data_IF_399700026746
#
_entry.id   IF_399700026746
#
_cell.length_a   1.000
_cell.length_b   1.000
_cell.length_c   1.000
_cell.angle_alpha   90.00
_cell.angle_beta   90.00
_cell.angle_gamma   90.00
#
_symmetry.space_group_name_H-M   'P 1'
#
loop_
_entity.id
_entity.type
_entity.pdbx_description
1 polymer ?
#
# COMPACT_ATOMS: atom_id res chain seq x y z
N UNK A 1 11.98 10.17 -19.90
CA UNK A 1 10.37 10.06 -19.60
C UNK A 1 10.23 10.08 -18.59
N UNK A 2 9.37 11.06 -17.92
CA UNK A 2 8.97 10.78 -16.24
C UNK A 2 8.10 9.62 -16.38
N UNK A 3 8.41 8.15 -16.01
CA UNK A 3 7.39 7.06 -15.83
C UNK A 3 6.38 7.55 -14.46
N UNK A 4 5.38 6.92 -14.46
CA UNK A 4 4.48 6.89 -13.80
C UNK A 4 4.26 5.35 -12.74
N UNK A 5 4.53 5.10 -11.53
CA UNK A 5 4.38 4.19 -10.40
C UNK A 5 2.55 4.25 -10.23
N UNK A 6 1.56 3.69 -11.18
CA UNK A 6 0.17 3.55 -10.50
C UNK A 6 0.44 2.34 -9.65
N UNK A 7 0.34 2.27 -8.59
CA UNK A 7 0.08 1.73 -7.12
C UNK A 7 -0.70 1.97 -5.94
N UNK A 8 -1.21 0.68 -6.16
CA UNK A 8 -2.65 0.50 -5.23
C UNK A 8 -2.34 -0.49 -3.61
N UNK A 9 -2.73 0.31 -2.74
CA UNK A 9 -3.05 -0.76 -1.48
C UNK A 9 -4.17 -1.73 -1.36
N UNK A 10 -4.08 -3.10 -1.21
CA UNK A 10 -5.09 -4.11 -1.11
C UNK A 10 -4.99 -4.28 0.12
N UNK A 11 -5.96 -3.69 0.99
CA UNK A 11 -5.82 -4.51 2.60
C UNK A 11 -7.59 -4.50 2.72
N UNK A 12 -7.49 -6.00 3.40
CA UNK A 12 -8.84 -6.14 4.04
C UNK A 12 -8.39 -7.17 5.70
N UNK A 13 -8.82 -5.72 6.56
CA UNK A 13 -8.38 -6.76 7.68
C UNK A 13 -9.26 -7.71 8.13
N UNK A 14 -9.01 -8.71 8.79
CA UNK A 14 -9.97 -9.66 10.04
C UNK A 14 -10.97 -8.96 11.23
N UNK A 15 -11.96 -9.32 10.94
CA UNK A 15 -12.85 -8.18 11.67
C UNK A 15 -13.11 -9.15 12.99
N UNK A 16 -13.18 -8.02 13.89
CA UNK A 16 -13.37 -8.54 15.57
C UNK A 16 -15.26 -8.47 15.31
N UNK A 17 -15.53 -9.80 16.87
CA UNK A 17 -16.73 -10.10 16.71
C UNK A 17 -17.56 -8.95 17.21
N UNK A 18 -19.08 -8.59 17.24
CA UNK A 18 -19.35 -7.73 17.85
C UNK A 18 -20.73 -7.92 18.96
N UNK A 19 -20.37 -9.21 18.78
CA UNK A 19 -21.69 -9.72 20.03
C UNK A 19 -20.64 -10.38 21.14
N UNK A 20 -19.34 -9.80 20.89
CA UNK A 20 -18.22 -9.76 22.52
C UNK A 20 -17.33 -10.73 22.16
N UNK A 21 -16.62 -11.27 23.47
CA UNK A 21 -15.56 -12.35 23.19
C UNK A 21 -16.30 -13.41 23.53
N UNK A 22 -16.19 -14.68 22.80
CA UNK A 22 -16.12 -15.81 22.53
C UNK A 22 -15.60 -16.97 23.82
N UNK A 23 -16.07 -16.66 25.12
CA UNK A 23 -15.35 -17.58 25.74
C UNK A 23 -15.45 -18.64 26.05
N UNK A 24 -16.06 -19.31 25.29
CA UNK A 24 -15.95 -21.17 24.97
C UNK A 24 -15.55 -20.94 23.50
N UNK A 25 -14.85 -20.28 22.77
CA UNK A 25 -13.54 -20.95 21.88
C UNK A 25 -12.42 -21.48 22.19
N UNK A 26 -12.01 -22.21 21.60
CA UNK A 26 -10.98 -22.92 22.18
C UNK A 26 -9.83 -22.42 21.58
N UNK A 27 -9.36 -21.61 20.33
CA UNK A 27 -8.38 -21.13 19.87
C UNK A 27 -8.71 -19.53 19.54
N UNK A 28 -7.45 -18.67 19.49
CA UNK A 28 -7.47 -17.33 19.87
C UNK A 28 -8.23 -16.51 19.22
N UNK A 29 -7.86 -16.92 17.87
CA UNK A 29 -8.62 -16.38 16.53
C UNK A 29 -10.47 -16.45 16.54
N UNK A 30 -11.09 -17.83 17.03
CA UNK A 30 -12.17 -17.85 16.81
C UNK A 30 -13.33 -16.72 18.45
N UNK A 31 -12.03 -16.80 18.99
CA UNK A 31 -12.04 -15.78 20.48
C UNK A 31 -12.51 -14.12 20.35
N UNK A 32 -12.26 -13.52 19.26
CA UNK A 32 -12.18 -12.30 18.94
C UNK A 32 -12.29 -12.08 17.09
N UNK A 33 -12.56 -12.86 16.09
CA UNK A 33 -12.78 -12.48 15.16
C UNK A 33 -13.79 -13.42 14.97
N UNK A 34 -14.33 -12.82 13.89
CA UNK A 34 -15.82 -13.10 12.85
C UNK A 34 -15.63 -13.57 11.75
N UNK A 35 -15.32 -14.88 11.08
CA UNK A 35 -15.70 -15.70 9.92
C UNK A 35 -16.65 -15.40 8.88
N UNK A 36 -17.65 -14.99 9.63
CA UNK A 36 -19.25 -14.74 9.27
C UNK A 36 -18.88 -13.25 8.47
N UNK A 37 -18.59 -12.33 9.16
CA UNK A 37 -17.92 -10.92 8.92
C UNK A 37 -17.42 -10.56 7.91
N UNK A 38 -16.10 -11.56 7.75
CA UNK A 38 -14.87 -11.43 7.29
C UNK A 38 -15.49 -11.74 5.83
N UNK A 39 -16.49 -13.23 5.71
CA UNK A 39 -16.61 -13.50 4.52
C UNK A 39 -17.77 -12.63 3.91
N UNK A 40 -18.57 -11.95 4.72
CA UNK A 40 -20.12 -11.19 4.26
C UNK A 40 -19.16 -9.39 3.48
N UNK A 41 -18.57 -9.05 4.18
CA UNK A 41 -17.75 -8.03 3.82
C UNK A 41 -16.67 -7.84 2.74
N UNK A 42 -16.17 -8.98 2.48
CA UNK A 42 -14.76 -9.86 1.84
C UNK A 42 -15.56 -9.89 0.73
N UNK A 43 -16.46 -10.16 0.32
CA UNK A 43 -17.63 -10.86 -0.39
C UNK A 43 -18.23 -9.52 -1.29
N UNK A 44 -18.62 -8.49 -0.33
CA UNK A 44 -19.30 -7.29 -0.83
C UNK A 44 -17.91 -6.23 -1.71
N UNK A 45 -17.03 -6.00 -0.91
CA UNK A 45 -15.76 -5.37 -1.77
C UNK A 45 -15.01 -5.86 -2.87
N UNK A 46 -15.14 -7.21 -2.71
CA UNK A 46 -14.83 -8.41 -4.38
C UNK A 46 -15.76 -7.53 -5.27
N UNK A 47 -17.23 -7.79 -5.41
CA UNK A 47 -17.85 -7.81 -6.39
C UNK A 47 -18.51 -6.15 -6.80
N UNK A 48 -17.89 -5.39 -5.72
CA UNK A 48 -17.85 -3.68 -5.77
C UNK A 48 -16.58 -2.90 -6.72
N UNK A 49 -15.68 -3.94 -6.07
CA UNK A 49 -14.13 -2.97 -6.47
C UNK A 49 -13.60 -4.20 -6.74
N UNK A 50 -13.01 -5.25 -6.18
CA UNK A 50 -11.89 -6.25 -6.58
C UNK A 50 -11.77 -6.59 -8.05
N UNK A 51 -13.17 -7.51 -8.12
CA UNK A 51 -13.64 -7.93 -9.45
C UNK A 51 -13.29 -6.88 -10.62
N UNK A 52 -14.58 -5.80 -10.72
CA UNK A 52 -14.42 -4.40 -11.55
C UNK A 52 -13.29 -4.02 -12.35
N UNK A 53 -12.45 -3.88 -11.03
CA UNK A 53 -11.11 -2.88 -11.41
C UNK A 53 -10.22 -3.44 -11.44
N UNK A 54 -9.72 -4.62 -11.21
CA UNK A 54 -8.99 -5.90 -11.54
C UNK A 54 -8.82 -6.16 -12.64
N UNK A 55 -10.60 -6.55 -13.39
CA UNK A 55 -10.63 -6.84 -15.04
C UNK A 55 -9.88 -5.64 -16.01
N UNK A 56 -10.65 -4.62 -15.62
CA UNK A 56 -9.62 -3.27 -16.17
C UNK A 56 -7.86 -3.06 -16.65
N UNK A 57 -8.07 -3.02 -15.53
CA UNK A 57 -6.64 -3.09 -15.10
C UNK A 57 -6.20 -4.48 -15.97
N UNK A 58 -5.99 -5.43 -15.89
CA UNK A 58 -5.64 -6.71 -16.95
C UNK A 58 -5.98 -6.55 -18.35
N UNK A 59 -7.35 -5.97 -18.44
CA UNK A 59 -7.35 -5.78 -19.68
C UNK A 59 -6.75 -4.51 -20.91
N UNK A 60 -6.68 -3.43 -19.93
CA UNK A 60 -5.76 -2.94 -20.69
C UNK A 60 -3.99 -3.28 -20.59
N UNK A 61 -3.57 -3.71 -19.68
CA UNK A 61 -2.13 -4.62 -19.04
C UNK A 61 -2.55 -5.61 -20.41
N UNK A 62 -3.02 -6.61 -21.10
CA UNK A 62 -3.39 -7.35 -22.05
C UNK A 62 -2.88 -6.46 -23.20
N UNK A 63 -3.91 -5.55 -23.52
CA UNK A 63 -4.30 -4.92 -24.38
C UNK A 63 -2.77 -3.66 -25.05
N UNK A 64 -2.04 -3.76 -23.89
CA UNK A 64 -0.92 -2.82 -24.43
C UNK A 64 0.95 -3.57 -23.96
N UNK A 65 0.20 -4.96 -23.43
CA UNK A 65 1.81 -5.88 -23.89
C UNK A 65 2.26 -5.89 -24.80
N UNK A 66 3.32 -6.22 -25.28
CA UNK A 66 4.29 -5.84 -26.26
C UNK A 66 4.06 -4.80 -26.75
N UNK A 67 4.01 -3.81 -26.53
CA UNK A 67 4.03 -2.33 -27.36
C UNK A 67 5.36 -1.37 -26.65
N UNK A 68 5.08 -0.44 -27.49
CA UNK A 68 7.31 0.26 -27.23
C UNK A 68 6.68 0.84 -25.42
N UNK A 69 5.49 1.02 -25.52
CA UNK A 69 5.16 1.50 -24.30
C UNK A 69 3.87 1.21 -23.50
N UNK A 70 4.36 -0.14 -22.58
CA UNK A 70 3.07 -0.83 -21.94
C UNK A 70 2.48 -0.25 -21.33
N UNK A 71 1.83 -0.84 -20.52
CA UNK A 71 0.91 -0.21 -19.49
C UNK A 71 1.21 -1.25 -18.17
N UNK A 72 1.52 -0.35 -17.23
CA UNK A 72 1.83 -1.51 -16.36
C UNK A 72 1.35 -0.84 -14.73
N UNK A 73 1.41 -1.35 -13.43
CA UNK A 73 0.53 -1.89 -12.28
C UNK A 73 1.52 -1.95 -11.41
N UNK A 74 1.20 -1.31 -10.49
CA UNK A 74 1.80 -2.31 -8.67
C UNK A 74 0.78 -2.57 -7.90
N UNK A 75 0.81 -3.34 -7.11
CA UNK A 75 0.18 -3.64 -5.65
C UNK A 75 1.01 -4.18 -4.63
N UNK A 76 0.13 -3.26 -3.53
CA UNK A 76 0.73 -3.63 -2.59
C UNK A 76 -0.24 -4.20 -1.74
N UNK A 77 -0.28 -5.93 -1.64
CA UNK A 77 -0.84 -6.38 -1.11
C UNK A 77 -1.38 -6.92 0.19
N UNK A 78 -1.63 -6.84 1.30
CA UNK A 78 -1.93 -7.05 2.55
C UNK A 78 -1.69 -8.68 2.42
N UNK A 79 -0.95 -9.63 3.51
CA UNK A 79 -1.36 -11.36 3.60
C UNK A 79 -2.59 -11.42 4.09
N UNK A 80 -2.93 -10.77 4.84
CA UNK A 80 -4.80 -11.05 5.58
C UNK A 80 -5.65 -10.55 4.35
N UNK A 81 -5.41 -9.84 3.55
CA UNK A 81 -5.82 -9.79 2.16
C UNK A 81 -6.06 -11.26 1.33
N UNK A 82 -5.27 -11.84 1.14
CA UNK A 82 -4.35 -12.89 0.47
C UNK A 82 -5.11 -14.13 1.41
N UNK A 83 -4.72 -14.39 2.48
CA UNK A 83 -5.58 -15.03 3.22
C UNK A 83 -6.79 -15.48 3.11
N UNK A 84 -8.05 -14.03 3.23
CA UNK A 84 -9.22 -14.02 2.84
C UNK A 84 -9.41 -14.20 1.18
N UNK A 85 -8.94 -13.82 0.28
CA UNK A 85 -9.20 -14.20 -1.01
C UNK A 85 -9.18 -15.52 -1.19
N UNK A 86 -7.92 -16.09 -1.04
CA UNK A 86 -7.82 -17.57 -0.97
C UNK A 86 -8.92 -18.21 0.10
N UNK A 87 -10.02 -17.91 0.73
CA UNK A 87 -10.77 -19.02 1.49
C UNK A 87 -11.96 -18.29 0.56
N UNK A 88 -12.45 -16.95 0.24
CA UNK A 88 -13.60 -16.71 -0.37
C UNK A 88 -14.16 -16.28 -1.89
N UNK A 89 -13.18 -16.48 -2.26
CA UNK A 89 -12.78 -15.89 -3.73
C UNK A 89 -11.10 -16.00 -4.42
N UNK A 90 -11.04 -17.00 -4.50
CA UNK A 90 -9.62 -17.92 -4.76
C UNK A 90 -9.44 -16.92 -6.17
N UNK A 91 -10.55 -16.80 -7.06
CA UNK A 91 -10.46 -16.81 -8.24
C UNK A 91 -9.71 -15.22 -8.66
N UNK A 92 -9.60 -13.88 -7.20
CA UNK A 92 -8.86 -12.96 -7.47
C UNK A 92 -7.18 -13.14 -7.58
N UNK A 93 -6.94 -14.27 -6.87
CA UNK A 93 -5.38 -14.73 -6.65
C UNK A 93 -4.92 -15.04 -8.49
N UNK A 94 -5.98 -16.08 -9.03
CA UNK A 94 -5.71 -16.15 -10.22
C UNK A 94 -5.93 -15.46 -11.46
N UNK A 95 -6.84 -13.77 -10.97
CA UNK A 95 -7.29 -13.09 -11.82
C UNK A 95 -6.01 -11.83 -11.71
N UNK A 96 -4.82 -11.81 -10.76
CA UNK A 96 -3.87 -11.64 -10.69
C UNK A 96 -2.88 -11.90 -11.34
N UNK A 97 -2.40 -13.28 -10.93
CA UNK A 97 -1.44 -14.21 -11.88
C UNK A 97 -2.01 -14.18 -13.42
N UNK A 98 -3.24 -13.23 -14.14
CA UNK A 98 -3.15 -13.62 -15.51
C UNK A 98 -2.49 -12.78 -15.97
N UNK A 99 -2.04 -11.79 -15.25
CA UNK A 99 -1.32 -10.35 -15.74
C UNK A 99 -0.03 -10.59 -16.42
N UNK A 100 0.38 -10.18 -17.64
CA UNK A 100 1.61 -10.11 -18.55
C UNK A 100 2.75 -9.97 -17.04
N UNK A 101 4.06 -11.02 -17.36
CA UNK A 101 4.51 -10.54 -16.16
C UNK A 101 5.31 -9.13 -16.24
N UNK A 102 5.65 -8.51 -17.31
CA UNK A 102 5.89 -7.34 -17.54
C UNK A 102 5.31 -6.05 -17.47
N UNK A 103 4.31 -6.10 -16.61
CA UNK A 103 2.75 -5.32 -16.68
C UNK A 103 2.37 -5.54 -15.30
N UNK A 104 3.17 -5.82 -14.54
CA UNK A 104 2.30 -6.08 -13.10
C UNK A 104 3.59 -6.35 -11.83
N UNK A 105 3.99 -5.28 -10.70
CA UNK A 105 5.18 -5.51 -9.96
C UNK A 105 4.21 -5.59 -8.56
N UNK A 106 5.39 -6.17 -7.79
CA UNK A 106 4.22 -6.40 -6.63
C UNK A 106 5.23 -5.88 -5.24
N UNK A 107 4.79 -4.37 -4.14
CA UNK A 107 5.05 -3.96 -3.10
C UNK A 107 5.13 -4.56 -1.66
N UNK A 108 6.28 -5.27 -0.86
CA UNK A 108 6.24 -5.63 -0.10
C UNK A 108 5.93 -4.67 1.09
N UNK A 109 5.31 -5.67 2.42
CA UNK A 109 4.44 -4.54 3.44
C UNK A 109 4.65 -5.69 4.79
N UNK A 110 4.04 -4.95 5.60
CA UNK A 110 4.13 -6.18 6.91
C UNK A 110 3.04 -6.96 6.61
N UNK A 111 3.44 -8.50 7.38
CA UNK A 111 2.58 -9.40 6.87
C UNK A 111 0.96 -9.30 7.00
N UNK A 112 0.50 -8.86 8.53
CA UNK A 112 -1.19 -8.71 9.06
C UNK A 112 -1.49 -6.46 8.75
N UNK A 113 -0.16 -5.74 7.88
CA UNK A 113 -0.88 -4.58 7.85
C UNK A 113 -0.52 -3.62 9.24
N UNK A 114 0.45 -4.48 9.93
CA UNK A 114 0.58 -3.85 11.39
C UNK A 114 1.21 -3.26 11.53
N UNK A 115 1.26 -2.49 12.63
CA UNK A 115 2.25 -1.45 13.37
C UNK A 115 3.19 -1.37 13.72
N UNK A 116 3.76 -2.86 13.66
CA UNK A 116 5.19 -3.67 14.38
C UNK A 116 6.60 -2.62 13.69
N UNK A 117 6.21 -1.65 12.60
CA UNK A 117 7.43 -0.59 12.42
C UNK A 117 7.53 0.33 13.56
N UNK A 118 6.84 0.82 14.28
CA UNK A 118 6.46 2.36 15.05
C UNK A 118 7.10 1.26 16.81
N UNK A 119 7.21 -0.22 17.12
CA UNK A 119 7.74 -0.60 18.16
C UNK A 119 9.08 -0.32 18.14
N UNK A 120 10.10 -0.24 19.36
CA UNK A 120 11.07 0.14 19.57
C UNK A 120 12.26 -1.20 19.35
N UNK A 121 11.05 -2.61 19.68
CA UNK A 121 11.95 -3.91 19.41
C UNK A 121 11.62 -3.81 18.18
N UNK A 122 12.48 -4.52 17.09
CA UNK A 122 12.47 -4.59 16.12
C UNK A 122 12.29 -5.69 14.89
N UNK A 123 12.77 -6.80 16.31
CA UNK A 123 12.27 -8.48 15.93
C UNK A 123 11.12 -8.55 15.03
N UNK A 124 10.19 -7.99 15.40
CA UNK A 124 9.16 -8.77 15.14
C UNK A 124 8.66 -8.13 13.22
N UNK A 125 8.88 -6.71 13.54
CA UNK A 125 8.71 -5.91 12.17
C UNK A 125 9.75 -6.59 10.90
N UNK A 126 11.17 -6.65 11.42
CA UNK A 126 11.89 -7.47 10.36
C UNK A 126 11.05 -9.16 10.09
N UNK A 127 10.33 -9.76 11.46
CA UNK A 127 10.13 -11.06 10.72
C UNK A 127 9.01 -11.26 9.90
N UNK A 128 7.98 -10.20 10.08
CA UNK A 128 6.78 -9.95 9.47
C UNK A 128 6.98 -9.73 7.84
N UNK A 129 8.20 -8.70 7.71
CA UNK A 129 8.35 -8.34 6.23
C UNK A 129 8.99 -9.43 5.36
N UNK A 130 9.87 -10.37 6.62
CA UNK A 130 10.46 -11.91 5.79
C UNK A 130 9.39 -12.32 5.22
N UNK A 131 8.21 -12.18 6.26
CA UNK A 131 6.90 -13.48 6.00
C UNK A 131 6.25 -13.07 5.32
N UNK A 132 5.77 -11.56 5.03
CA UNK A 132 5.35 -11.23 3.91
C UNK A 132 6.20 -11.09 2.21
N UNK A 133 7.25 -11.27 2.08
CA UNK A 133 8.06 -11.02 0.99
C UNK A 133 7.92 -13.41 0.65
N UNK A 134 7.61 -13.66 1.14
CA UNK A 134 7.78 -15.43 1.03
C UNK A 134 6.17 -15.79 0.73
N UNK A 135 5.16 -14.85 1.28
CA UNK A 135 3.77 -15.12 0.69
C UNK A 135 3.70 -14.29 -0.56
N UNK A 136 4.12 -13.60 -0.65
CA UNK A 136 3.74 -12.95 -2.08
C UNK A 136 4.59 -13.67 -3.21
N UNK A 137 5.76 -13.85 -3.11
CA UNK A 137 6.90 -15.11 -3.65
C UNK A 137 6.00 -16.41 -3.99
N UNK A 138 5.20 -17.31 -3.07
CA UNK A 138 4.55 -18.39 -3.37
C UNK A 138 3.27 -18.10 -3.90
N UNK A 139 2.53 -16.75 -3.70
CA UNK A 139 1.28 -16.63 -4.73
C UNK A 139 1.54 -15.81 -5.98
N UNK A 140 2.11 -15.40 -6.24
CA UNK A 140 2.34 -14.30 -7.37
C UNK A 140 4.24 -14.95 -8.34
N UNK A 141 4.64 -15.54 -7.74
CA UNK A 141 6.12 -16.01 -8.14
C UNK A 141 7.21 -14.48 -8.27
N UNK A 142 6.57 -13.40 -7.90
CA UNK A 142 7.58 -12.22 -7.63
C UNK A 142 8.24 -12.08 -5.90
N UNK A 143 9.33 -11.90 -5.94
CA UNK A 143 9.72 -11.23 -4.36
C UNK A 143 9.74 -10.16 -4.63
N UNK A 144 9.03 -9.37 -3.69
CA UNK A 144 9.09 -7.72 -3.76
C UNK A 144 10.50 -7.25 -3.47
N UNK A 145 11.10 -5.93 -4.17
CA UNK A 145 12.06 -5.61 -4.27
C UNK A 145 11.74 -4.42 -3.50
N UNK A 146 10.79 -3.41 -3.78
CA UNK A 146 10.31 -2.15 -3.11
C UNK A 146 9.59 -2.32 -1.35
N UNK A 147 9.30 -1.88 -0.62
CA UNK A 147 8.50 -2.01 0.24
C UNK A 147 7.62 -1.00 0.93
N UNK A 148 6.70 -1.08 1.70
CA UNK A 148 5.71 0.43 1.89
C UNK A 148 5.72 -0.86 3.89
N UNK A 149 5.81 0.83 4.51
CA UNK A 149 4.99 0.55 5.72
C UNK A 149 3.75 0.66 5.72
N UNK A 150 2.92 -0.05 6.46
CA UNK A 150 1.90 0.45 7.22
C UNK A 150 1.39 1.75 7.24
N UNK A 151 0.13 2.50 6.33
CA UNK A 151 -0.12 3.31 6.22
C UNK A 151 0.97 4.72 5.74
N UNK A 152 1.76 4.24 4.78
CA UNK A 152 2.94 4.88 4.39
C UNK A 152 3.87 5.28 5.50
N UNK A 153 3.45 5.12 6.50
CA UNK A 153 4.41 5.61 8.01
C UNK A 153 6.11 5.41 7.66
N UNK A 154 6.21 6.49 8.10
CA UNK A 154 8.29 6.46 8.14
C UNK A 154 8.67 7.34 9.16
N UNK A 155 9.83 6.68 9.72
CA UNK A 155 10.96 7.67 9.94
C UNK A 155 12.29 6.80 9.72
N UNK A 156 13.25 7.38 9.87
CA UNK A 156 14.79 6.75 9.77
C UNK A 156 15.05 5.59 10.11
N UNK A 157 14.63 5.34 11.52
CA UNK A 157 14.95 3.80 11.90
C UNK A 157 14.17 2.69 10.87
N UNK A 158 12.97 3.03 10.46
CA UNK A 158 12.12 1.96 9.24
C UNK A 158 12.70 2.24 8.33
N UNK A 159 13.12 3.25 7.55
CA UNK A 159 14.21 3.32 6.35
C UNK A 159 15.11 2.54 6.58
N UNK A 160 16.47 2.92 7.55
CA UNK A 160 17.27 2.09 7.92
C UNK A 160 16.78 0.29 8.10
N UNK A 161 15.84 0.35 8.30
CA UNK A 161 15.76 -1.54 8.34
C UNK A 161 15.15 -1.90 6.93
N UNK A 162 14.11 -0.59 6.19
CA UNK A 162 14.70 -1.36 5.04
C UNK A 162 15.35 -1.88 4.32
N UNK A 163 16.46 -0.49 4.26
CA UNK A 163 17.82 -1.21 3.65
C UNK A 163 18.39 -2.43 4.22
N UNK A 164 18.67 -2.82 5.42
CA UNK A 164 19.22 -3.99 6.12
C UNK A 164 18.44 -4.96 5.62
N UNK A 165 17.15 -5.05 5.56
CA UNK A 165 16.25 -6.27 4.92
C UNK A 165 16.47 -6.57 3.41
N UNK A 166 17.08 -5.99 3.04
CA UNK A 166 17.59 -5.79 1.54
C UNK A 166 16.82 -5.05 0.44
N UNK A 167 16.10 -4.11 0.74
CA UNK A 167 14.86 -3.46 -0.23
C UNK A 167 15.71 -2.68 -0.67
N UNK A 168 15.52 -2.10 -2.51
CA UNK A 168 16.18 -1.36 -2.93
C UNK A 168 15.79 -0.04 -2.48
N UNK A 169 13.99 0.15 -2.48
CA UNK A 169 13.52 1.38 -2.05
C UNK A 169 12.02 1.03 -0.73
N UNK A 170 11.76 1.95 -0.16
CA UNK A 170 10.85 2.24 0.41
C UNK A 170 9.88 3.78 0.07
N UNK A 171 8.74 3.06 -0.31
CA UNK A 171 7.79 3.86 -0.24
C UNK A 171 6.66 4.50 0.74
N UNK A 172 7.18 6.12 0.99
CA UNK A 172 6.39 6.62 1.87
C UNK A 172 5.83 8.32 1.18
N UNK A 173 5.06 8.83 2.54
CA UNK A 173 4.72 9.63 2.10
C UNK A 173 5.42 11.18 1.64
N UNK A 174 5.01 11.93 0.81
CA UNK A 174 5.40 13.36 0.89
C UNK A 174 4.96 14.76 1.57
N UNK A 175 4.80 14.26 2.76
CA UNK A 175 4.20 15.14 3.49
C UNK A 175 5.02 16.41 3.36
N UNK A 176 3.88 17.45 3.05
CA UNK A 176 4.64 19.03 2.79
C UNK A 176 5.28 19.79 3.96
N UNK A 177 5.44 19.46 5.13
CA UNK A 177 5.83 19.56 6.65
C UNK A 177 7.28 19.50 6.68
N UNK A 178 7.85 18.11 5.83
CA UNK A 178 8.72 17.33 5.90
C UNK A 178 9.99 17.71 4.41
N UNK A 179 8.81 17.97 3.03
CA UNK A 179 9.62 18.20 2.12
C UNK A 179 10.33 19.07 1.96
N UNK A 180 10.56 20.46 2.45
CA UNK A 180 10.97 21.60 2.29
C UNK A 180 11.42 22.08 1.02
N UNK A 181 12.45 21.58 0.62
CA UNK A 181 12.96 21.89 -1.10
C UNK A 181 12.69 21.03 -1.97
N UNK A 182 12.52 19.83 -1.02
CA UNK A 182 11.98 17.99 -2.06
C UNK A 182 10.96 18.40 -3.02
N UNK A 183 10.68 17.73 -3.89
CA UNK A 183 9.81 17.29 -4.70
C UNK A 183 9.18 15.54 -4.33
N UNK A 184 7.77 15.18 -4.61
CA UNK A 184 7.68 13.72 -4.05
C UNK A 184 8.15 13.47 -5.64
N UNK A 185 8.33 13.90 -6.94
CA UNK A 185 9.00 13.55 -8.00
C UNK A 185 10.61 13.20 -8.60
N UNK A 186 11.25 12.77 -7.67
CA UNK A 186 12.22 12.73 -7.30
C UNK A 186 12.91 11.53 -6.08
N UNK A 187 13.51 10.49 -6.34
CA UNK A 187 14.28 9.90 -5.09
C UNK A 187 14.65 10.29 -4.10
N UNK A 188 14.53 10.09 -2.79
CA UNK A 188 15.89 10.49 -1.58
C UNK A 188 16.16 9.25 -1.17
N UNK A 189 17.00 9.41 -0.27
CA UNK A 189 18.17 8.16 0.91
C UNK A 189 18.15 8.79 1.74
N UNK A 190 18.66 7.85 2.87
CA UNK A 190 18.87 8.36 3.97
C UNK A 190 19.67 9.18 4.71
N UNK A 191 19.91 10.12 5.18
CA UNK A 191 20.92 10.57 5.60
C UNK A 191 21.83 9.47 6.20
N UNK A 192 23.24 10.07 6.30
CA UNK A 192 24.38 9.35 6.37
C UNK A 192 24.89 8.74 7.82
N UNK A 193 24.46 9.87 8.76
CA UNK A 193 24.50 9.19 9.86
C UNK A 193 23.37 8.42 10.60
N UNK A 194 22.35 7.57 9.48
CA UNK A 194 21.26 6.67 9.92
C UNK A 194 21.54 5.29 9.02
N UNK A 195 22.05 5.49 8.25
CA UNK A 195 22.89 4.32 7.63
C UNK A 195 24.15 4.96 6.42
N UNK A 196 24.98 3.79 6.51
CA UNK A 196 26.12 4.04 5.46
C UNK A 196 25.60 3.32 3.83
N UNK A 197 24.38 2.60 3.80
CA UNK A 197 24.05 2.17 3.27
C UNK A 197 22.38 2.10 2.74
N UNK A 198 22.09 3.30 2.18
CA UNK A 198 20.62 3.91 2.23
C UNK A 198 20.09 3.41 1.00
N UNK A 199 18.91 2.65 1.10
CA UNK A 199 18.23 2.54 0.36
C UNK A 199 17.27 3.95 -0.48
N UNK A 200 16.92 3.66 -1.77
CA UNK A 200 15.86 4.55 -2.18
C UNK A 200 14.34 5.23 -1.50
N UNK A 201 14.59 6.59 -1.15
CA UNK A 201 13.19 6.28 -0.54
C UNK A 201 12.16 7.29 -1.59
N UNK A 202 11.54 6.50 -2.45
CA UNK A 202 9.97 6.77 -2.76
C UNK A 202 8.76 7.74 -2.13
N UNK A 203 8.56 9.06 -2.84
CA UNK A 203 7.40 9.46 -2.16
C UNK A 203 5.97 9.41 -2.84
N UNK A 204 4.98 9.86 -2.50
CA UNK A 204 3.89 9.77 -2.64
C UNK A 204 3.62 11.07 -3.13
N UNK A 205 3.07 11.41 -4.38
CA UNK A 205 2.52 12.45 -4.89
C UNK A 205 1.37 12.80 -4.58
N UNK A 206 1.59 13.36 -3.47
CA UNK A 206 0.00 13.60 -2.38
C UNK A 206 -1.57 14.05 -3.35
N UNK A 207 -1.07 15.35 -4.23
CA UNK A 207 -1.81 15.85 -5.09
C UNK A 207 -2.46 15.33 -5.71
N UNK A 208 -1.95 14.99 -6.98
CA UNK A 208 -2.70 14.33 -8.00
C UNK A 208 -2.89 13.00 -7.40
N UNK A 209 -2.72 12.13 -6.16
CA UNK A 209 -3.31 10.77 -5.76
C UNK A 209 -5.10 11.29 -5.30
N UNK A 210 -4.38 12.36 -4.01
CA UNK A 210 -5.79 12.85 -3.53
C UNK A 210 -7.16 13.18 -4.66
N UNK A 211 -6.68 13.95 -5.80
CA UNK A 211 -7.16 14.26 -6.91
C UNK A 211 -8.18 12.79 -7.27
N UNK A 212 -7.58 12.15 -7.45
CA UNK A 212 -8.43 10.32 -7.53
C UNK A 212 -8.80 10.01 -6.64
N UNK A 213 -8.37 9.41 -5.58
CA UNK A 213 -8.66 8.79 -4.22
C UNK A 213 -9.79 9.37 -3.93
N UNK A 214 -9.43 10.73 -3.55
CA UNK A 214 -10.27 11.89 -2.68
C UNK A 214 -11.46 12.45 -2.74
N UNK A 215 -11.23 12.97 -4.49
CA UNK A 215 -12.00 14.62 -5.15
C UNK A 215 -12.60 14.37 -6.40
N UNK A 216 -12.54 12.54 -6.79
CA UNK A 216 -13.04 12.49 -8.23
C UNK A 216 -14.62 12.61 -7.78
N UNK A 217 -15.25 12.13 -7.20
CA UNK A 217 -16.60 12.53 -7.20
C UNK A 217 -16.91 13.80 -6.26
N UNK A 218 -15.84 14.70 -6.00
CA UNK A 218 -16.50 15.74 -5.31
C UNK A 218 -16.79 16.83 -6.23
N UNK A 219 -18.29 16.88 -6.36
CA UNK A 219 -18.84 18.06 -6.76
C UNK A 219 -18.30 19.61 -7.05
N UNK A 220 -18.09 19.60 -5.61
CA UNK A 220 -17.98 21.20 -4.96
C UNK A 220 -16.28 21.29 -5.56
N UNK A 221 -15.34 20.44 -5.70
CA UNK A 221 -14.14 20.92 -6.29
C UNK A 221 -13.98 21.47 -7.41
N UNK A 222 -13.30 22.50 -7.56
CA UNK A 222 -13.16 23.43 -9.04
C UNK A 222 -12.76 22.61 -9.89
N UNK A 223 -12.30 21.60 -10.07
CA UNK A 223 -11.73 20.66 -11.33
C UNK A 223 -12.69 19.48 -11.52
N UNK A 224 -13.82 19.14 -11.08
CA UNK A 224 -14.65 18.28 -11.24
C UNK A 224 -15.39 18.95 -12.20
N UNK A 225 -15.51 18.03 -13.25
CA UNK A 225 -15.15 16.71 -13.24
C UNK A 225 -14.51 16.39 -13.81
N UNK A 226 -13.43 15.08 -13.26
CA UNK A 226 -12.08 14.73 -13.73
C UNK A 226 -11.87 13.36 -14.74
N UNK A 227 -11.87 13.83 -15.61
CA UNK A 227 -11.84 12.90 -16.75
C UNK A 227 -10.29 12.52 -17.03
N UNK A 228 -9.77 11.17 -17.45
CA UNK A 228 -8.83 10.43 -17.98
C UNK A 228 -8.09 11.50 -18.70
N UNK A 229 -8.46 11.73 -19.66
CA UNK A 229 -7.72 12.95 -20.37
C UNK A 229 -7.18 14.62 -19.76
N UNK A 230 -8.25 14.92 -18.73
CA UNK A 230 -7.78 16.34 -17.50
C UNK A 230 -6.23 15.55 -17.08
N UNK A 231 -6.55 14.30 -16.37
CA UNK A 231 -5.40 13.80 -15.36
C UNK A 231 -4.10 13.44 -16.48
N UNK A 232 -4.46 13.31 -17.65
CA UNK A 232 -3.01 12.74 -17.96
C UNK A 232 -2.60 14.08 -18.64
N UNK A 233 -3.13 15.30 -18.81
CA UNK A 233 -2.44 16.29 -19.15
C UNK A 233 -1.86 16.87 -18.12
N UNK A 234 -2.30 17.03 -16.81
CA UNK A 234 -1.62 17.30 -15.66
C UNK A 234 -0.10 16.77 -15.07
N UNK A 235 -1.02 15.13 -16.01
CA UNK A 235 0.72 14.15 -15.31
C UNK A 235 1.37 14.59 -16.37
N UNK A 236 1.28 14.69 -17.97
CA UNK A 236 2.43 14.96 -18.81
C UNK A 236 2.98 16.57 -18.25
N UNK A 237 2.33 17.48 -17.90
CA UNK A 237 3.14 18.81 -17.41
C UNK A 237 3.89 18.98 -16.33
N UNK A 238 3.97 17.50 -15.23
CA UNK A 238 4.67 17.68 -14.54
C UNK A 238 6.36 17.38 -14.20
N UNK A 239 7.27 18.29 -13.46
CA UNK A 239 8.51 17.89 -13.74
C UNK A 239 8.82 16.92 -12.50
N UNK A 240 10.13 16.61 -12.65
CA UNK A 240 10.62 15.61 -12.01
C UNK A 240 11.20 14.09 -12.63
N UNK A 241 11.68 12.92 -12.09
CA UNK A 241 12.22 12.13 -12.83
C UNK A 241 10.98 10.83 -12.50
N UNK A 242 9.83 11.03 -12.22
CA UNK A 242 8.83 10.10 -11.50
C UNK A 242 7.46 10.62 -11.08
N UNK A 243 6.20 9.80 -11.45
CA UNK A 243 5.32 10.39 -10.75
C UNK A 243 4.95 9.46 -10.06
N UNK A 244 4.77 9.33 -8.82
CA UNK A 244 4.36 8.27 -7.85
C UNK A 244 2.78 8.30 -7.40
N UNK A 245 1.99 7.56 -7.81
CA UNK A 245 0.84 7.45 -7.36
C UNK A 245 0.25 6.18 -6.80
N UNK A 246 -0.13 6.96 -5.55
CA UNK A 246 -0.49 5.57 -4.31
C UNK A 246 -1.33 5.52 -3.57
N UNK A 247 -2.56 4.68 -3.70
CA UNK A 247 -3.33 5.07 -3.29
C UNK A 247 -4.63 3.78 -2.90
N UNK A 248 -5.39 4.12 -1.87
CA UNK A 248 -6.59 2.65 -1.81
C UNK A 248 -6.87 1.74 -2.68
N UNK A 249 -6.89 0.82 -3.07
CA UNK A 249 -7.63 -0.02 -4.43
C UNK A 249 -9.03 0.11 -4.06
N UNK A 250 -9.81 0.33 -3.17
CA UNK A 250 -10.99 0.55 -2.50
C UNK A 250 -11.35 1.69 -3.42
N UNK A 251 -10.58 2.70 -3.21
CA UNK A 251 -11.26 4.04 -4.58
C UNK A 251 -11.62 3.62 -5.69
N UNK A 252 -11.60 2.33 -6.21
CA UNK A 252 -12.51 2.16 -7.66
C UNK A 252 -13.98 1.07 -7.37
N UNK A 253 -14.44 1.55 -6.24
CA UNK A 253 -15.84 0.53 -6.32
C UNK A 253 -16.13 1.00 -5.00
N UNK A 254 -15.37 1.39 -3.85
CA UNK A 254 -16.44 1.55 -2.95
C UNK A 254 -16.06 2.91 -2.24
N UNK A 255 -15.07 3.88 -2.24
CA UNK A 255 -15.06 5.07 -2.17
C UNK A 255 -15.61 5.82 -3.23
N UNK A 256 -15.39 5.73 -4.46
CA UNK A 256 -16.33 6.21 -5.31
C UNK A 256 -17.18 4.99 -5.97
N UNK A 257 -18.16 4.72 -5.87
CA UNK A 257 -19.01 3.66 -6.86
C UNK A 257 -19.27 4.15 -7.89
N UNK A 258 -19.49 2.86 -9.05
CA UNK A 258 -19.24 2.43 -10.36
C UNK A 258 -19.90 3.80 -11.01
N UNK A 259 -21.34 4.34 -10.62
CA UNK A 259 -21.81 5.05 -11.25
C UNK A 259 -21.22 6.56 -10.84
N UNK A 260 -20.30 7.12 -10.07
CA UNK A 260 -19.38 8.18 -10.31
C UNK A 260 -18.67 8.47 -11.87
N UNK A 261 -18.52 6.78 -12.48
CA UNK A 261 -17.36 6.68 -13.58
C UNK A 261 -16.32 6.60 -13.07
N UNK A 262 -15.72 6.03 -11.86
CA UNK A 262 -14.34 6.17 -11.39
C UNK A 262 -13.81 4.67 -12.56
N UNK A 263 -14.74 3.77 -12.56
CA UNK A 263 -14.20 2.31 -12.80
C UNK A 263 -13.99 3.06 -14.86
N UNK A 264 -15.04 3.50 -15.29
CA UNK A 264 -14.65 4.21 -16.73
C UNK A 264 -13.25 5.08 -16.82
N UNK A 265 -12.95 5.35 -15.46
CA UNK A 265 -11.76 6.69 -15.75
C UNK A 265 -10.53 5.38 -15.51
N UNK A 266 -10.57 4.68 -15.15
CA UNK A 266 -9.05 3.92 -14.63
C UNK A 266 -9.30 2.64 -15.60
N UNK A 267 -10.41 2.36 -16.20
CA UNK A 267 -9.77 2.36 -18.05
C UNK A 267 -9.06 3.12 -18.95
N UNK A 268 -9.93 4.04 -19.05
CA UNK A 268 -9.48 4.57 -19.83
C UNK A 268 -8.28 5.79 -19.62
N UNK A 269 -7.82 5.41 -18.41
CA UNK A 269 -6.47 6.43 -18.08
C UNK A 269 -4.90 6.10 -18.99
N UNK A 270 -4.72 4.49 -18.74
CA UNK A 270 -4.15 3.90 -19.48
C UNK A 270 -3.54 4.74 -21.62
N UNK A 271 -4.70 4.66 -22.00
CA UNK A 271 -4.89 4.84 -23.04
C UNK A 271 -4.81 6.79 -22.75
N UNK A 272 -5.10 7.50 -22.24
CA UNK A 272 -4.91 9.16 -22.41
C UNK A 272 -3.84 9.22 -22.00
N UNK A 273 -3.08 8.37 -20.85
CA UNK A 273 -1.91 9.10 -20.40
C UNK A 273 -0.58 8.56 -21.80
N UNK A 274 -0.96 7.40 -22.33
CA UNK A 274 0.25 6.51 -23.33
C UNK A 274 -0.29 7.56 -24.83
N UNK A 275 -0.65 8.90 -24.69
CA UNK A 275 -0.97 9.47 -26.05
C UNK A 275 -0.12 10.65 -25.79
N UNK A 276 0.49 10.86 -24.85
CA UNK A 276 1.92 12.01 -24.46
C UNK A 276 2.89 10.87 -24.45
N UNK A 277 3.89 11.57 -25.69
CA UNK A 277 4.95 10.83 -25.46
C UNK A 277 6.19 11.04 -24.72
N UNK A 278 5.87 12.15 -23.72
CA UNK A 278 7.12 12.35 -22.89
C UNK A 278 6.35 11.27 -21.22
N UNK A 279 5.57 10.19 -21.34
CA UNK A 279 4.75 9.74 -20.30
C UNK A 279 4.73 8.27 -20.69
N UNK A 280 5.32 7.37 -19.90
CA UNK A 280 5.07 5.86 -19.52
C UNK A 280 4.85 5.29 -18.41
N UNK A 281 4.13 4.10 -18.45
CA UNK A 281 4.22 3.46 -17.01
C UNK A 281 5.37 2.62 -16.75
N UNK A 282 5.86 2.22 -15.27
CA UNK A 282 6.91 1.75 -14.39
C UNK A 282 6.83 0.84 -13.07
N UNK A 283 7.15 -0.33 -13.55
CA UNK A 283 7.29 -1.32 -12.17
C UNK A 283 7.95 0.06 -11.12
N UNK A 284 7.45 -0.33 -10.02
CA UNK A 284 8.08 0.53 -8.96
C UNK A 284 9.33 0.09 -8.69
N UNK A 285 10.04 -1.17 -8.38
CA UNK A 285 11.52 -1.37 -8.83
C UNK A 285 12.15 -0.73 -9.53
N UNK A 286 11.51 -0.34 -10.92
CA UNK A 286 12.21 0.11 -11.82
C UNK A 286 12.97 1.96 -11.18
N UNK A 287 11.72 2.17 -10.22
CA UNK A 287 11.93 3.77 -10.00
C UNK A 287 12.67 3.81 -8.94
N UNK A 288 13.05 2.73 -7.90
CA UNK A 288 13.82 2.53 -6.92
C UNK A 288 15.48 2.55 -7.34
N UNK A 289 15.57 1.74 -8.67
CA UNK A 289 16.62 2.04 -9.25
C UNK A 289 17.20 3.73 -9.63
N UNK A 290 16.59 4.58 -9.87
CA UNK A 290 16.54 5.85 -9.99
C UNK A 290 17.50 6.72 -8.88
N UNK A 291 18.87 7.63 -9.05
CA UNK A 291 19.88 7.82 -8.74
C UNK A 291 18.65 8.55 -7.09
N UNK A 292 18.92 8.52 -6.40
CA UNK A 292 18.60 9.67 -5.07
C UNK A 292 19.44 11.12 -5.32
N UNK A 293 18.02 12.33 -5.59
CA UNK A 293 18.70 13.52 -5.64
C UNK A 293 19.19 14.56 -4.18
N UNK A 294 18.83 13.58 -3.02
CA UNK A 294 19.51 13.88 -2.03
C UNK A 294 18.65 12.96 -0.77
N UNK A 295 18.83 13.53 0.48
CA UNK A 295 19.11 12.90 1.61
C UNK A 295 17.49 13.15 2.11
N UNK A 296 16.49 12.58 2.73
CA UNK A 296 14.91 12.49 3.35
C UNK A 296 15.07 12.12 4.75
N UNK A 297 14.70 13.28 5.47
CA UNK A 297 15.19 12.95 7.27
C UNK A 297 14.10 13.24 8.36
N UNK A 298 13.41 11.70 8.13
CA UNK A 298 12.48 12.58 8.96
C UNK A 298 12.58 11.46 10.36
N UNK A 299 12.95 12.34 11.67
CA UNK A 299 12.89 11.81 12.88
C UNK A 299 11.86 10.97 13.53
N UNK A 300 11.60 10.45 14.20
CA UNK A 300 10.94 9.68 14.88
C UNK A 300 9.59 10.25 15.59
N UNK A 301 10.07 11.46 15.86
CA UNK A 301 9.21 12.57 16.36
C UNK A 301 8.18 13.47 15.00
N UNK A 302 8.83 13.15 13.88
CA UNK A 302 8.26 13.85 12.82
C UNK A 302 7.97 13.12 11.69
N UNK A 303 7.40 11.61 12.26
CA UNK A 303 7.12 10.42 11.55
C UNK A 303 5.89 10.53 10.58
N UNK A 304 5.82 10.34 9.33
CA UNK A 304 5.13 10.85 8.44
C UNK A 304 4.02 9.67 8.31
N UNK A 305 3.08 10.15 7.73
CA UNK A 305 1.76 8.95 7.31
C UNK A 305 0.99 9.56 5.95
N UNK A 306 0.38 8.87 5.69
CA UNK A 306 -0.51 9.11 4.45
C UNK A 306 -2.02 9.47 5.43
N UNK A 307 -1.86 9.01 6.59
CA UNK A 307 -3.00 8.98 7.49
C UNK A 307 -3.87 10.52 7.44
N UNK A 308 -4.73 10.85 7.81
CA UNK A 308 -5.41 12.51 8.20
C UNK A 308 -4.94 13.62 7.90
N UNK A 309 -5.23 14.32 8.20
CA UNK A 309 -5.23 16.17 8.32
C UNK A 309 -3.17 16.08 8.47
N UNK A 310 -3.42 15.47 9.80
CA UNK A 310 -1.88 15.72 9.95
C UNK A 310 -0.93 14.79 9.35
N UNK A 311 -1.04 14.06 8.42
CA UNK A 311 0.21 13.19 8.06
C UNK A 311 1.19 12.64 8.80
N UNK A 312 0.90 12.39 9.82
CA UNK A 312 1.41 12.14 10.82
C UNK A 312 0.84 10.70 11.64
N UNK A 313 2.08 10.20 12.98
CA UNK A 313 1.06 8.59 13.54
C UNK A 313 0.16 9.17 14.51
N UNK A 314 -0.34 10.51 14.98
CA UNK A 314 -1.44 10.62 15.45
C UNK A 314 -2.98 9.94 15.34
N UNK A 315 -3.07 9.44 13.85
CA UNK A 315 -3.78 8.41 14.07
C UNK A 315 -4.37 7.10 14.81
N UNK A 316 -2.58 6.87 14.92
CA UNK A 316 -2.89 5.48 15.93
C UNK A 316 -2.37 5.73 17.20
N UNK A 317 -1.29 6.70 17.60
CA UNK A 317 -0.71 7.08 18.84
C UNK A 317 -1.21 8.21 19.54
N UNK A 318 -2.47 8.84 18.93
CA UNK A 318 -2.87 10.11 19.62
C UNK A 318 -4.15 9.63 20.73
N UNK A 319 -4.81 8.47 20.64
CA UNK A 319 -5.48 8.34 21.42
C UNK A 319 -4.48 7.46 22.74
N UNK A 320 -4.91 7.96 23.97
CA UNK A 320 -4.87 7.39 25.45
C UNK A 320 -5.31 5.77 25.81
N UNK A 321 -5.98 5.17 24.98
CA UNK A 321 -6.52 4.14 25.08
C UNK A 321 -6.03 3.85 23.93
N UNK A 322 -5.32 3.67 23.12
CA UNK A 322 -5.03 3.28 22.16
C UNK A 322 -3.05 3.10 22.60
N UNK A 323 -2.65 4.03 23.10
CA UNK A 323 -1.45 4.20 24.10
C UNK A 323 -1.45 3.14 24.95
N UNK A 324 -2.41 2.59 25.78
CA UNK A 324 -2.44 1.91 26.92
C UNK A 324 -2.44 0.12 26.07
N UNK A 325 -3.01 0.23 25.05
CA UNK A 325 -3.21 -1.12 24.45
C UNK A 325 -2.04 -1.48 23.85
N UNK A 326 -1.18 -0.38 23.11
CA UNK A 326 0.41 -0.73 22.79
C UNK A 326 0.83 -1.05 24.00
N UNK A 327 0.68 -0.68 24.66
CA UNK A 327 1.84 -0.96 25.63
C UNK A 327 1.50 -2.34 26.78
N UNK A 328 0.37 -2.35 26.75
CA UNK A 328 0.23 -3.82 27.08
C UNK A 328 0.77 -5.00 25.98
N UNK A 329 0.53 -4.58 24.66
CA UNK A 329 1.06 -5.32 23.54
C UNK A 329 2.68 -5.43 24.05
N UNK A 330 3.39 -4.33 24.00
CA UNK A 330 4.61 -4.69 24.18
C UNK A 330 5.39 -5.47 25.59
N UNK A 331 4.27 -5.27 26.73
CA UNK A 331 4.49 -6.36 27.76
C UNK A 331 3.94 -7.98 28.02
N UNK A 332 2.95 -8.17 27.25
CA UNK A 332 2.80 -9.39 26.43
C UNK A 332 3.75 -10.13 25.82
N UNK A 333 4.27 -9.20 24.72
CA UNK A 333 5.00 -9.59 23.82
C UNK A 333 6.72 -9.77 24.43
N UNK A 334 7.25 -10.62 25.04
CA UNK A 334 8.66 -11.25 25.54
C UNK A 334 8.85 -12.45 24.17
N UNK A 335 7.10 -12.86 23.91
CA UNK A 335 7.34 -14.21 22.94
C UNK A 335 6.69 -13.51 21.85
N UNK A 336 6.77 -13.46 20.91
CA UNK A 336 6.02 -13.08 19.35
C UNK A 336 4.86 -13.85 19.26
N UNK A 337 3.24 -13.07 19.40
CA UNK A 337 2.52 -14.01 19.21
C UNK A 337 1.98 -13.67 18.03
N UNK A 338 2.06 -14.21 17.28
CA UNK A 338 1.09 -14.45 16.18
C UNK A 338 -0.19 -15.06 16.24
N UNK A 339 -1.24 -13.76 16.29
CA UNK A 339 -2.46 -14.56 16.21
C UNK A 339 -3.32 -15.49 15.25
N UNK A 340 -2.49 -16.90 14.79
CA UNK A 340 -3.14 -17.27 13.57
C UNK A 340 -4.62 -18.17 14.17
N UNK A 341 -5.21 -18.65 12.65
CA UNK A 341 -6.22 -20.12 12.56
C UNK A 341 -5.74 -20.87 14.45
N UNK A 342 -4.91 -21.34 13.77
CA UNK A 342 -4.20 -22.25 14.70
C UNK A 342 -3.38 -21.87 16.40
N UNK A 343 -3.52 -21.03 16.64
CA UNK A 343 -3.00 -20.38 17.67
C UNK A 343 -3.44 -20.89 18.93
N UNK A 344 -3.67 -21.84 19.56
CA UNK A 344 -4.05 -22.46 20.84
C UNK A 344 -4.54 -21.53 22.12
N UNK A 345 -5.21 -21.19 22.82
CA UNK A 345 -5.34 -20.77 24.11
C UNK A 345 -4.36 -21.42 24.87
N UNK A 346 -3.56 -20.23 24.65
CA UNK A 346 -2.28 -20.58 26.27
C UNK A 346 -2.76 -20.82 27.55
N UNK A 347 -2.91 -22.01 28.26
CA UNK A 347 -3.22 -21.94 29.45
C UNK A 347 -2.83 -21.59 30.67
N UNK A 348 -2.71 -20.67 30.38
CA UNK A 348 -1.79 -19.63 31.63
C UNK A 348 -3.14 -18.91 32.23
N UNK A 349 -3.45 -19.46 33.85
CA UNK A 349 -3.92 -19.26 34.97
C UNK A 349 -3.34 -17.64 35.65
#
# INVERSE_FOLDING_TARGET
MPPISLSFEVHQPHRLRTDGVNEDADQLYDRYFSDEMNEHFFKDVAENCYFPATEKLLREAKKFHGKNREFKVNFSISSSWIEQAKQYHPELIDMLNRFPDSTVDFIGQTHYHSLSGLFNEKTEFRQQLSTHREIIEENFGVTPQVMTNTELIYHNEIGKIAAEEGFKGIFTEGAPRILGWRSPNHNYTQPDFVTDNGNSIMLRNRKLTDDVGYRFSAEWWDEYPLTAEKYSSWLSACKGDHINLFMDYETFGEHHWEGTGILWFLEALPQEVLKHDNLEFSEVREIADHDPVGTFDAFEYNTVSWADQEMDASAWLGNPIRLMMMDQYTTISPTSITLTKDSPLSQNT
#
